data_IF_603101039516
#
_entry.id   IF_603101039516
#
_cell.length_a   1.000
_cell.length_b   1.000
_cell.length_c   1.000
_cell.angle_alpha   90.00
_cell.angle_beta   90.00
_cell.angle_gamma   90.00
#
_symmetry.space_group_name_H-M   'P 1'
#
loop_
_entity.id
_entity.type
_entity.pdbx_description
1 polymer ?
#
# COMPACT_ATOMS: atom_id res chain seq x y z
N UNK A 1 -17.03 -10.67 14.64
CA UNK A 1 -16.25 -10.74 13.93
C UNK A 1 -14.93 -9.76 13.54
N UNK A 2 -14.55 -10.16 14.50
CA UNK A 2 -13.01 -8.92 14.83
C UNK A 2 -12.15 -9.30 13.51
N UNK A 3 -12.43 -8.69 12.53
CA UNK A 3 -11.30 -8.82 11.44
C UNK A 3 -9.68 -8.55 11.43
N UNK A 4 -8.81 -9.74 11.14
CA UNK A 4 -7.63 -9.74 11.51
C UNK A 4 -7.11 -8.44 10.21
N UNK A 5 -6.41 -7.80 10.80
CA UNK A 5 -5.89 -6.99 10.24
C UNK A 5 -3.83 -7.55 10.46
N UNK A 6 -3.48 -7.66 8.68
CA UNK A 6 -1.77 -8.22 8.44
C UNK A 6 -0.75 -7.05 8.79
N UNK A 7 -1.16 -5.88 7.95
CA UNK A 7 -0.77 -4.69 8.11
C UNK A 7 -1.45 -3.67 8.04
N UNK A 8 -1.10 -2.63 8.41
CA UNK A 8 -1.73 -0.72 8.18
C UNK A 8 -0.80 0.27 8.00
N UNK A 9 -1.38 0.59 6.52
CA UNK A 9 -0.45 1.59 5.62
C UNK A 9 -0.88 2.92 5.81
N UNK A 10 -0.24 3.82 5.94
CA UNK A 10 -0.61 5.53 5.52
C UNK A 10 0.75 5.49 4.78
N UNK A 11 -0.40 6.40 3.44
CA UNK A 11 0.13 6.48 1.77
C UNK A 11 -0.12 7.97 2.04
N UNK A 12 1.41 8.47 1.22
CA UNK A 12 0.91 10.13 0.85
C UNK A 12 0.56 9.82 -0.69
N UNK A 13 -0.12 11.13 -1.26
CA UNK A 13 -0.68 11.06 -2.67
C UNK A 13 0.26 10.63 -3.45
N UNK A 14 1.55 10.46 -3.38
CA UNK A 14 2.69 10.12 -4.23
C UNK A 14 3.03 8.74 -4.37
N UNK A 15 2.32 7.96 -3.43
CA UNK A 15 2.58 6.31 -2.93
C UNK A 15 3.77 6.28 -1.86
N UNK A 16 3.84 7.26 -1.06
CA UNK A 16 5.34 6.76 -0.70
C UNK A 16 4.49 6.42 0.73
N UNK A 17 5.44 5.53 1.61
CA UNK A 17 5.00 5.42 2.81
C UNK A 17 4.94 6.37 4.23
N UNK A 18 4.23 6.72 4.47
CA UNK A 18 4.34 7.71 6.22
C UNK A 18 4.36 6.55 7.20
N UNK A 19 3.33 5.51 7.24
CA UNK A 19 3.43 4.79 8.53
C UNK A 19 2.94 3.72 8.61
N UNK A 20 3.95 2.78 8.97
CA UNK A 20 3.66 0.98 8.30
C UNK A 20 3.87 0.72 10.12
N UNK A 21 2.58 -0.16 9.89
CA UNK A 21 2.61 -1.11 11.17
C UNK A 21 1.98 -1.99 11.03
N UNK A 22 3.24 -3.35 10.77
CA UNK A 22 3.26 -4.81 10.75
C UNK A 22 2.42 -5.40 11.97
N UNK A 23 1.37 -6.15 11.29
CA UNK A 23 1.05 -6.91 13.30
C UNK A 23 1.50 -7.98 13.03
N UNK A 24 1.92 -9.03 11.99
CA UNK A 24 2.02 -9.93 11.96
C UNK A 24 3.84 -10.63 11.49
N UNK A 25 4.78 -9.00 10.86
CA UNK A 25 5.76 -9.96 10.78
C UNK A 25 6.01 -10.28 9.24
N UNK A 26 4.50 -10.61 8.59
CA UNK A 26 5.14 -10.76 7.28
C UNK A 26 4.87 -10.22 5.85
N UNK A 27 5.02 -9.00 6.27
CA UNK A 27 4.61 -7.93 5.51
C UNK A 27 5.69 -6.73 4.86
N UNK A 28 6.63 -7.05 3.72
CA UNK A 28 8.19 -6.04 4.20
C UNK A 28 7.53 -4.54 3.38
N UNK A 29 7.67 -3.17 4.34
CA UNK A 29 7.47 -1.95 3.65
C UNK A 29 8.00 -1.79 2.00
N UNK A 30 8.77 -3.12 1.76
CA UNK A 30 9.71 -2.38 0.42
C UNK A 30 8.44 -2.92 -0.95
N UNK A 31 8.27 -4.49 -0.31
CA UNK A 31 6.75 -4.88 -0.79
C UNK A 31 5.39 -4.27 -1.75
N UNK A 32 5.64 -3.63 -0.31
CA UNK A 32 4.11 -2.41 -0.50
C UNK A 32 4.59 -1.59 -0.98
N UNK A 33 5.64 -0.53 -0.97
CA UNK A 33 5.64 0.57 -2.14
C UNK A 33 5.65 0.21 -3.62
N UNK A 34 6.16 -0.54 -3.47
CA UNK A 34 6.04 -1.36 -4.89
C UNK A 34 4.91 -1.88 -5.62
N UNK A 35 4.08 -2.05 -4.52
CA UNK A 35 2.62 -2.65 -5.06
C UNK A 35 1.71 -1.45 -5.65
N UNK A 36 1.99 0.06 -4.38
CA UNK A 36 1.25 0.81 -4.30
C UNK A 36 1.41 1.72 -5.59
N UNK A 37 2.83 1.64 -5.67
CA UNK A 37 3.04 2.62 -6.87
C UNK A 37 3.01 2.17 -8.05
N UNK A 38 3.08 0.55 -8.81
CA UNK A 38 2.56 0.33 -9.60
C UNK A 38 0.65 -0.07 -9.73
N UNK A 39 0.10 -0.10 -8.59
CA UNK A 39 -1.39 0.11 -8.85
C UNK A 39 -1.75 1.84 -9.01
N UNK A 40 -1.63 2.79 -8.32
CA UNK A 40 -1.86 4.74 -8.49
C UNK A 40 -0.94 4.63 -10.39
N UNK A 41 0.02 4.06 -11.11
CA UNK A 41 0.00 3.81 -12.44
C UNK A 41 -1.00 3.51 -12.83
N UNK A 42 -1.39 2.32 -12.55
CA UNK A 42 -2.64 1.84 -13.34
C UNK A 42 -3.96 2.64 -13.11
N UNK A 43 -4.55 2.79 -11.95
CA UNK A 43 -4.97 3.74 -12.03
C UNK A 43 -5.25 5.38 -13.09
N UNK A 44 -3.71 6.05 -13.11
CA UNK A 44 -3.81 7.03 -14.04
C UNK A 44 -4.03 6.73 -15.42
N UNK A 45 -3.53 5.29 -15.60
CA UNK A 45 -3.24 4.75 -17.11
C UNK A 45 -4.83 4.75 -17.74
N UNK A 46 -5.99 4.25 -16.21
CA UNK A 46 -7.32 3.60 -16.57
C UNK A 46 -8.23 5.12 -16.97
N UNK A 47 -7.57 6.19 -16.14
CA UNK A 47 -8.45 7.48 -16.37
C UNK A 47 -8.67 8.11 -17.12
N UNK A 48 -7.23 8.19 -18.35
CA UNK A 48 -6.91 8.61 -19.32
C UNK A 48 -7.57 8.10 -20.89
N UNK A 49 -8.74 6.55 -20.73
CA UNK A 49 -9.02 6.06 -21.53
C UNK A 49 -9.95 6.65 -21.85
#
# INVERSE_FOLDING_TARGET
>A
MAGAVSALLLLDIKGRILIWSDYRGDVSAAQVERFFTKLIKKEVELQCR
#
